data_IF_804316432867
#
_entry.id   IF_804316432867
#
_cell.length_a   1.000
_cell.length_b   1.000
_cell.length_c   1.000
_cell.angle_alpha   90.00
_cell.angle_beta   90.00
_cell.angle_gamma   90.00
#
_symmetry.space_group_name_H-M   'P 1'
#
loop_
_entity.id
_entity.type
_entity.pdbx_description
1 polymer ?
#
# COMPACT_ATOMS: atom_id res chain seq x y z
N UNK A 1 16.17 -36.59 -1.64
CA UNK A 1 16.97 -35.22 -1.23
C UNK A 1 15.65 -33.79 -0.93
N UNK A 2 15.41 -33.65 -0.07
CA UNK A 2 14.25 -32.39 0.16
C UNK A 2 15.22 -30.89 -1.04
N UNK A 3 14.73 -30.24 -1.85
CA UNK A 3 15.35 -29.76 -2.72
C UNK A 3 15.19 -28.23 -2.03
N UNK A 4 16.57 -27.50 -1.42
CA UNK A 4 16.65 -26.36 -0.95
C UNK A 4 16.23 -25.37 -1.59
N UNK A 5 15.31 -24.24 -1.01
CA UNK A 5 14.41 -22.99 -1.47
C UNK A 5 15.13 -21.82 -0.70
N UNK A 6 15.96 -21.39 -1.37
CA UNK A 6 16.74 -19.83 -0.85
C UNK A 6 15.45 -19.26 -0.33
N UNK A 7 16.05 -18.34 0.47
CA UNK A 7 15.11 -17.55 1.76
C UNK A 7 14.44 -16.31 1.26
N UNK A 8 15.18 -16.09 -0.36
CA UNK A 8 14.10 -14.96 -0.85
C UNK A 8 13.22 -15.38 -2.18
N UNK A 9 12.98 -16.77 -2.26
CA UNK A 9 12.43 -17.38 -3.02
C UNK A 9 11.15 -17.81 -1.98
N UNK A 10 11.19 -18.13 -1.24
CA UNK A 10 10.67 -19.06 -0.36
C UNK A 10 9.41 -17.93 -0.10
N UNK A 11 9.87 -16.34 0.61
CA UNK A 11 9.16 -15.30 0.49
C UNK A 11 7.77 -15.08 -0.29
N UNK A 12 8.37 -15.13 -1.83
CA UNK A 12 7.41 -15.21 -2.96
C UNK A 12 6.82 -16.20 -2.94
N UNK A 13 7.12 -17.44 -2.65
CA UNK A 13 6.19 -18.91 -2.49
C UNK A 13 5.35 -18.56 -1.40
N UNK A 14 5.63 -17.72 -0.22
CA UNK A 14 4.62 -17.62 1.24
C UNK A 14 3.64 -16.98 0.10
N UNK A 15 3.22 -15.78 -0.24
CA UNK A 15 2.90 -15.21 -0.68
C UNK A 15 1.86 -15.75 -1.77
N UNK A 16 2.42 -15.91 -2.79
CA UNK A 16 2.42 -16.87 -3.95
C UNK A 16 1.60 -17.93 -3.76
N UNK A 17 1.11 -18.65 -2.21
CA UNK A 17 0.49 -19.95 -1.92
C UNK A 17 -0.95 -19.21 -1.49
N UNK A 18 -0.85 -17.96 -0.60
CA UNK A 18 -1.99 -17.72 -0.50
C UNK A 18 -2.92 -16.66 -1.55
N UNK A 19 -1.98 -16.47 -2.75
CA UNK A 19 -2.96 -15.91 -3.70
C UNK A 19 -3.21 -16.79 -4.26
N UNK A 20 -2.88 -18.07 -4.41
CA UNK A 20 -3.17 -19.31 -5.34
C UNK A 20 -4.28 -20.08 -4.42
N UNK A 21 -4.64 -19.80 -3.21
CA UNK A 21 -5.51 -20.30 -2.86
C UNK A 21 -7.18 -19.66 -2.58
N UNK A 22 -6.57 -18.26 -2.95
CA UNK A 22 -7.58 -16.78 -3.33
C UNK A 22 -8.14 -17.09 -4.96
N UNK A 23 -7.21 -17.87 -5.77
CA UNK A 23 -7.71 -17.41 -7.07
C UNK A 23 -8.64 -18.91 -7.36
N UNK A 24 -7.98 -20.10 -6.56
CA UNK A 24 -8.95 -21.16 -6.64
C UNK A 24 -10.03 -21.11 -6.46
N UNK A 25 -10.61 -21.07 -5.37
CA UNK A 25 -11.95 -20.56 -4.85
C UNK A 25 -12.70 -19.47 -5.36
N UNK A 26 -12.05 -18.38 -6.37
CA UNK A 26 -12.69 -17.21 -7.45
C UNK A 26 -13.01 -18.24 -8.76
N UNK A 27 -11.84 -19.35 -9.29
CA UNK A 27 -11.97 -20.05 -9.76
C UNK A 27 -13.92 -21.00 -9.98
N UNK A 28 -13.98 -21.08 -8.56
CA UNK A 28 -15.58 -21.67 -8.64
C UNK A 28 -16.62 -20.76 -8.33
N UNK A 29 -16.30 -19.82 -8.14
CA UNK A 29 -17.37 -18.49 -8.04
C UNK A 29 -18.16 -18.14 -9.49
N UNK A 30 -19.44 -17.38 -9.45
CA UNK A 30 -19.88 -17.15 -10.60
C UNK A 30 -19.40 -15.50 -10.52
N UNK A 31 -19.08 -14.70 -9.64
CA UNK A 31 -18.87 -13.61 -9.57
C UNK A 31 -17.05 -13.73 -8.63
N UNK A 32 -16.12 -14.07 -9.91
CA UNK A 32 -14.44 -14.56 -9.03
C UNK A 32 -14.31 -13.10 -8.81
N UNK A 33 -14.02 -11.71 -9.80
CA UNK A 33 -13.72 -10.72 -8.70
C UNK A 33 -14.54 -10.00 -7.41
N UNK A 34 -15.24 -10.57 -7.18
CA UNK A 34 -15.71 -10.54 -5.74
C UNK A 34 -14.99 -11.37 -4.94
N UNK A 35 -14.83 -12.80 -5.43
CA UNK A 35 -13.91 -13.58 -4.44
C UNK A 35 -12.71 -13.03 -4.40
N UNK A 36 -12.09 -12.13 -5.07
CA UNK A 36 -10.84 -11.89 -4.82
C UNK A 36 -10.99 -10.62 -4.06
N UNK A 37 -12.12 -9.89 -4.44
CA UNK A 37 -11.96 -8.46 -3.72
C UNK A 37 -12.16 -8.58 -2.08
N UNK A 38 -13.59 -9.48 -1.67
CA UNK A 38 -13.96 -9.62 -0.30
C UNK A 38 -12.23 -10.58 0.64
N UNK A 39 -12.08 -11.28 -0.35
CA UNK A 39 -10.56 -12.19 0.53
C UNK A 39 -9.45 -11.28 0.82
N UNK A 40 -9.34 -10.17 0.36
CA UNK A 40 -8.64 -9.24 0.33
C UNK A 40 -7.26 -9.93 -0.22
N UNK A 41 -7.52 -10.09 -1.74
CA UNK A 41 -6.07 -10.31 -2.45
C UNK A 41 -5.33 -9.06 -2.64
N UNK A 42 -5.86 -8.05 -2.67
CA UNK A 42 -4.88 -6.72 -2.78
C UNK A 42 -4.03 -6.41 -1.98
N UNK A 43 -4.11 -7.05 -0.36
CA UNK A 43 -3.01 -7.11 0.52
C UNK A 43 -2.19 -7.92 0.29
N UNK A 44 -2.88 -9.27 -0.35
CA UNK A 44 -1.11 -10.33 -0.57
C UNK A 44 -0.94 -9.88 -2.24
N UNK A 45 -1.07 -8.78 -2.91
CA UNK A 45 -0.64 -8.47 -3.95
C UNK A 45 0.23 -7.06 -3.60
N UNK A 46 0.36 -6.34 -2.61
CA UNK A 46 1.36 -5.66 -2.05
C UNK A 46 2.30 -6.32 -1.54
N UNK A 47 1.99 -7.59 -1.11
CA UNK A 47 3.06 -8.35 -0.50
C UNK A 47 4.01 -8.53 -1.61
N UNK A 48 3.55 -9.20 -3.13
CA UNK A 48 4.27 -9.63 -4.58
C UNK A 48 5.33 -7.93 -4.49
N UNK A 49 4.65 -7.27 -4.80
CA UNK A 49 4.75 -5.79 -5.33
C UNK A 49 6.28 -5.59 -4.46
N UNK A 50 5.69 -5.42 -3.03
CA UNK A 50 7.24 -5.55 -2.14
C UNK A 50 8.18 -5.83 -2.75
N UNK A 51 7.73 -7.16 -2.63
CA UNK A 51 8.93 -7.76 -2.34
C UNK A 51 9.52 -7.78 -4.29
N UNK A 52 8.58 -7.61 -5.53
CA UNK A 52 9.32 -7.46 -6.30
C UNK A 52 10.27 -6.00 -6.41
N UNK A 53 9.99 -5.10 -6.03
CA UNK A 53 10.20 -3.37 -5.60
C UNK A 53 11.85 -3.93 -5.32
N UNK A 54 11.87 -5.00 -4.69
CA UNK A 54 13.08 -4.99 -3.88
C UNK A 54 13.93 -6.02 -5.02
N UNK A 55 13.65 -6.90 -5.17
CA UNK A 55 14.03 -7.93 -5.69
C UNK A 55 14.82 -7.67 -6.88
N UNK A 56 14.06 -6.89 -7.56
CA UNK A 56 14.52 -6.42 -8.94
C UNK A 56 15.60 -5.15 -9.05
N UNK A 57 15.94 -4.92 -8.02
CA UNK A 57 17.06 -4.11 -7.48
C UNK A 57 17.97 -4.93 -7.22
N UNK A 58 17.72 -5.87 -6.61
CA UNK A 58 18.88 -7.14 -6.16
C UNK A 58 19.48 -8.12 -7.59
N UNK A 59 18.42 -7.95 -8.45
CA UNK A 59 18.95 -8.72 -9.54
C UNK A 59 18.42 -8.03 -10.78
N UNK A 60 18.88 -6.64 -11.20
CA UNK A 60 18.66 -6.21 -11.92
C UNK A 60 18.23 -6.62 -13.31
N UNK A 61 19.21 -7.20 -14.15
CA UNK A 61 19.33 -8.67 -15.40
C UNK A 61 18.11 -9.16 -15.07
N UNK A 62 17.63 -9.84 -14.42
CA UNK A 62 16.41 -10.75 -14.14
C UNK A 62 14.94 -10.72 -14.27
N UNK A 63 14.07 -11.03 -14.77
CA UNK A 63 12.55 -10.99 -15.25
C UNK A 63 11.81 -10.85 -13.82
N UNK A 64 12.51 -10.31 -12.64
CA UNK A 64 12.06 -10.02 -11.67
C UNK A 64 10.59 -8.49 -11.76
N UNK A 65 11.85 -7.65 -12.69
CA UNK A 65 10.62 -5.83 -13.00
C UNK A 65 9.45 -6.27 -13.38
N UNK A 66 9.58 -7.69 -14.39
CA UNK A 66 8.17 -8.04 -15.25
C UNK A 66 7.01 -8.48 -14.27
N UNK A 67 7.49 -9.22 -13.03
CA UNK A 67 6.68 -9.99 -12.08
C UNK A 67 6.42 -8.44 -11.09
N UNK A 68 6.83 -7.54 -10.77
CA UNK A 68 6.21 -6.23 -10.22
C UNK A 68 5.20 -5.63 -11.44
N UNK A 69 6.19 -4.92 -12.35
CA UNK A 69 4.74 -4.81 -13.03
C UNK A 69 2.92 -5.65 -12.80
N UNK A 70 3.44 -6.81 -13.11
CA UNK A 70 2.07 -7.91 -13.02
C UNK A 70 1.30 -7.36 -11.75
N UNK A 71 2.11 -7.57 -10.62
CA UNK A 71 1.37 -7.60 -9.55
C UNK A 71 1.05 -5.94 -9.19
N UNK A 72 1.70 -5.01 -9.88
CA UNK A 72 0.82 -3.76 -9.37
C UNK A 72 -0.07 -3.47 -10.22
N UNK A 73 -0.09 -3.83 -11.69
CA UNK A 73 -1.26 -3.94 -12.60
C UNK A 73 -2.57 -4.30 -11.87
N UNK A 74 -2.41 -5.82 -11.03
CA UNK A 74 -3.57 -6.32 -10.25
C UNK A 74 -3.99 -5.79 -9.17
N UNK A 75 -3.13 -4.65 -8.45
CA UNK A 75 -2.94 -4.21 -7.14
C UNK A 75 -3.99 -2.85 -7.58
N UNK A 76 -3.18 -2.13 -8.62
CA UNK A 76 -4.54 -1.33 -9.26
C UNK A 76 -5.45 -1.14 -9.53
N UNK A 77 -5.91 -2.32 -10.39
CA UNK A 77 -7.33 -2.66 -10.64
C UNK A 77 -7.96 -3.03 -9.54
N UNK A 78 -7.61 -3.80 -8.42
CA UNK A 78 -8.54 -3.68 -7.39
C UNK A 78 -8.82 -2.71 -6.38
N UNK A 79 -7.96 -1.93 -6.67
CA UNK A 79 -7.78 -0.33 -5.55
C UNK A 79 -8.58 0.65 -6.55
N UNK A 80 -9.30 0.48 -7.99
CA UNK A 80 -9.91 0.84 -8.38
C UNK A 80 -11.54 0.88 -7.85
N UNK A 81 -12.01 -0.57 -8.01
CA UNK A 81 -12.59 -1.19 -6.71
C UNK A 81 -13.22 -0.81 -5.39
N UNK A 82 -12.02 -1.02 -4.91
CA UNK A 82 -11.51 -0.56 -3.05
C UNK A 82 -12.59 0.86 -3.41
N UNK A 83 -12.12 2.12 -3.98
CA UNK A 83 -12.11 3.33 -3.56
C UNK A 83 -13.39 3.54 -4.22
N UNK A 84 -14.38 2.89 -5.09
CA UNK A 84 -15.88 3.38 -5.41
C UNK A 84 -16.65 2.73 -4.17
N UNK A 85 -16.18 1.35 -3.82
CA UNK A 85 -16.73 0.64 -3.30
C UNK A 85 -16.91 1.22 -1.37
N UNK A 86 -15.67 1.70 -1.53
CA UNK A 86 -15.38 2.22 0.28
C UNK A 86 -16.16 3.85 0.14
N UNK A 87 -16.48 4.33 -0.96
CA UNK A 87 -17.01 5.44 -0.78
C UNK A 87 -18.56 5.67 -0.83
N UNK A 88 -18.86 4.35 -1.87
CA UNK A 88 -20.10 4.33 -1.69
C UNK A 88 -21.32 3.82 -0.66
N UNK A 89 -20.12 3.18 0.28
CA UNK A 89 -20.34 2.92 1.50
C UNK A 89 -20.69 4.15 2.72
N UNK A 90 -19.45 4.87 2.54
CA UNK A 90 -19.23 6.04 3.53
C UNK A 90 -20.58 6.75 2.67
N UNK A 91 -20.91 6.94 1.01
CA UNK A 91 -22.31 7.94 1.16
C UNK A 91 -23.54 6.90 1.31
N UNK A 92 -23.79 5.87 1.91
CA UNK A 92 -24.91 5.00 1.72
C UNK A 92 -25.29 5.31 3.32
N UNK A 93 -24.03 5.68 4.23
CA UNK A 93 -24.31 5.89 5.58
C UNK A 93 -24.60 7.19 5.97
N UNK A 94 -24.61 8.39 5.14
CA UNK A 94 -24.40 9.62 5.08
C UNK A 94 -25.77 10.21 4.09
N UNK A 95 -26.86 10.45 5.28
CA UNK A 95 -28.25 10.68 4.79
C UNK A 95 -28.21 12.41 4.13
N UNK A 96 -27.45 13.11 4.31
CA UNK A 96 -27.12 14.30 3.56
C UNK A 96 -26.64 14.46 2.61
N UNK A 97 -25.84 13.56 1.96
CA UNK A 97 -25.33 12.93 0.65
C UNK A 97 -26.90 11.94 -0.16
N UNK A 98 -27.16 12.97 -1.50
CA UNK A 98 -28.48 12.90 -2.61
C UNK A 98 -28.14 11.14 -3.19
N UNK A 99 -28.99 10.47 -2.71
CA UNK A 99 -29.28 9.58 -3.27
C UNK A 99 -28.63 9.15 -4.95
N UNK A 100 -28.69 9.80 -5.42
CA UNK A 100 -28.09 9.65 -7.06
C UNK A 100 -26.91 9.90 -7.47
N UNK A 101 -25.99 10.93 -6.19
CA UNK A 101 -24.88 10.62 -5.91
C UNK A 101 -24.10 9.19 -5.32
N UNK A 102 -24.86 8.66 -4.13
CA UNK A 102 -24.49 7.56 -3.73
C UNK A 102 -24.76 6.11 -4.88
N UNK A 103 -25.88 6.44 -5.81
CA UNK A 103 -26.08 5.42 -7.01
C UNK A 103 -24.94 5.50 -7.88
N UNK A 104 -24.67 6.87 -8.07
CA UNK A 104 -23.07 6.88 -8.93
C UNK A 104 -21.88 6.54 -8.64
N UNK A 105 -21.69 6.69 -7.54
CA UNK A 105 -20.53 5.65 -6.77
C UNK A 105 -20.69 4.20 -6.84
N UNK A 106 -22.44 3.60 -6.22
CA UNK A 106 -22.45 2.04 -6.52
C UNK A 106 -22.25 1.79 -8.17
N UNK A 107 -22.41 2.32 -9.31
CA UNK A 107 -22.68 1.99 -10.50
C UNK A 107 -20.78 2.25 -10.78
N UNK A 108 -19.95 3.00 -10.48
CA UNK A 108 -18.78 2.66 -10.67
C UNK A 108 -17.81 1.73 -10.21
N UNK A 109 -18.54 1.25 -8.79
CA UNK A 109 -18.20 0.36 -8.37
C UNK A 109 -17.83 -1.37 -8.73
N UNK A 110 -19.35 -0.90 -9.47
CA UNK A 110 -19.85 -2.05 -10.15
C UNK A 110 -19.05 -2.10 -11.93
N UNK A 111 -19.00 -0.93 -12.18
CA UNK A 111 -18.43 -1.10 -13.24
C UNK A 111 -16.68 -1.74 -13.34
N UNK A 112 -16.08 -1.44 -12.07
CA UNK A 112 -14.81 -1.47 -11.67
C UNK A 112 -15.26 -2.87 -11.34
N UNK A 113 -15.66 -3.44 -10.93
CA UNK A 113 -15.48 -5.17 -10.78
C UNK A 113 -15.61 -5.87 -11.54
N UNK A 114 -16.51 -5.17 -12.54
CA UNK A 114 -16.46 -5.88 -14.00
C UNK A 114 -15.34 -5.65 -14.74
N UNK A 115 -14.74 -4.68 -14.95
CA UNK A 115 -13.28 -4.54 -15.08
C UNK A 115 -12.15 -5.70 -14.23
N UNK A 116 -11.92 -6.05 -13.24
CA UNK A 116 -11.63 -6.91 -12.51
C UNK A 116 -11.65 -8.47 -12.92
N UNK A 117 -13.02 -8.35 -13.32
CA UNK A 117 -13.75 -9.88 -13.68
C UNK A 117 -13.21 -10.08 -15.13
N UNK A 118 -13.62 -9.36 -16.04
CA UNK A 118 -12.67 -9.49 -17.42
C UNK A 118 -11.52 -9.49 -17.35
N UNK A 119 -10.46 -8.47 -16.34
CA UNK A 119 -8.89 -9.18 -16.58
C UNK A 119 -8.40 -10.51 -15.79
N UNK A 120 -9.37 -10.78 -15.16
CA UNK A 120 -9.00 -12.28 -14.31
C UNK A 120 -9.20 -13.49 -15.29
N UNK A 121 -10.15 -13.14 -16.06
CA UNK A 121 -10.34 -14.45 -17.49
C UNK A 121 -9.16 -14.09 -18.47
N UNK A 122 -9.64 -13.05 -18.46
CA UNK A 122 -8.47 -12.41 -20.24
C UNK A 122 -7.21 -12.69 -20.38
N UNK A 123 -6.46 -12.38 -18.87
CA UNK A 123 -5.25 -12.63 -18.55
C UNK A 123 -4.79 -13.92 -17.90
N UNK A 124 -6.08 -15.14 -17.89
CA UNK A 124 -5.76 -16.39 -17.43
C UNK A 124 -5.41 -16.24 -15.56
N UNK A 125 -5.43 -15.29 -15.14
CA UNK A 125 -5.25 -15.58 -13.73
C UNK A 125 -5.98 -16.71 -13.48
N UNK A 126 -7.33 -16.72 -13.09
CA UNK A 126 -8.55 -17.89 -13.24
C UNK A 126 -8.32 -18.93 -13.99
N UNK A 127 -9.18 -20.27 -14.13
CA UNK A 127 -9.08 -20.86 -15.00
C UNK A 127 -8.22 -22.41 -15.02
N UNK A 128 -8.37 -23.46 -15.95
CA UNK A 128 -7.56 -24.61 -15.26
C UNK A 128 -6.38 -24.66 -15.62
N UNK A 129 -5.74 -23.54 -16.49
CA UNK A 129 -4.41 -23.63 -16.53
C UNK A 129 -3.65 -22.32 -16.05
N UNK A 130 -3.87 -21.21 -14.95
CA UNK A 130 -3.57 -20.36 -14.68
C UNK A 130 -2.38 -19.88 -15.02
N UNK A 131 -2.69 -19.61 -16.39
CA UNK A 131 -1.29 -19.58 -16.99
C UNK A 131 -0.39 -18.16 -16.33
N UNK A 132 -0.56 -17.34 -15.77
CA UNK A 132 0.19 -16.02 -14.96
C UNK A 132 0.82 -16.68 -13.72
N UNK A 133 0.33 -17.46 -12.98
CA UNK A 133 1.12 -18.52 -11.91
C UNK A 133 2.11 -19.19 -12.68
N UNK A 134 1.64 -20.02 -13.38
CA UNK A 134 2.93 -20.62 -14.13
C UNK A 134 3.91 -19.82 -14.54
N UNK A 135 3.65 -18.57 -15.10
CA UNK A 135 4.59 -17.82 -15.13
C UNK A 135 6.04 -17.09 -14.72
N UNK A 136 4.98 -16.94 -13.28
CA UNK A 136 5.82 -16.23 -12.17
C UNK A 136 6.60 -17.59 -11.57
N UNK A 137 6.18 -18.21 -11.15
CA UNK A 137 6.73 -19.80 -10.91
C UNK A 137 8.18 -19.93 -11.67
N UNK A 138 8.09 -19.70 -13.04
CA UNK A 138 9.10 -19.51 -14.09
C UNK A 138 10.28 -18.80 -14.20
N UNK A 139 9.85 -17.94 -13.99
CA UNK A 139 10.28 -16.83 -13.26
C UNK A 139 11.04 -16.75 -12.25
N UNK A 140 10.50 -17.48 -10.82
CA UNK A 140 11.60 -17.24 -10.39
C UNK A 140 12.38 -18.48 -9.65
N UNK A 141 11.98 -19.41 -10.77
CA UNK A 141 12.90 -20.86 -10.59
C UNK A 141 14.25 -20.67 -11.71
N UNK A 142 14.35 -19.79 -11.94
CA UNK A 142 15.29 -18.99 -13.05
C UNK A 142 16.47 -17.98 -12.84
N UNK A 143 16.01 -17.66 -11.08
CA UNK A 143 16.64 -16.49 -10.49
C UNK A 143 17.93 -17.40 -9.66
N UNK A 144 19.16 -16.86 -10.08
CA UNK A 144 20.14 -17.55 -9.14
C UNK A 144 19.86 -16.93 -7.76
N UNK A 145 19.01 -17.06 -6.63
CA UNK A 145 19.21 -16.43 -5.43
C UNK A 145 20.33 -16.65 -4.88
N UNK A 146 20.63 -15.79 -3.83
CA UNK A 146 22.12 -15.60 -2.83
C UNK A 146 21.84 -16.42 -1.60
N UNK A 147 22.22 -16.76 -1.37
CA UNK A 147 22.34 -17.68 -0.08
C UNK A 147 21.75 -16.26 1.00
N UNK A 148 21.81 -16.25 2.44
CA UNK A 148 21.10 -15.93 3.38
C UNK A 148 21.71 -14.90 3.92
N UNK A 149 22.92 -14.99 3.82
CA UNK A 149 23.76 -13.91 4.62
C UNK A 149 24.01 -12.76 3.25
N UNK A 150 23.67 -12.93 2.10
CA UNK A 150 24.34 -12.21 0.88
C UNK A 150 23.02 -11.63 0.27
N UNK A 151 21.56 -12.23 0.35
CA UNK A 151 20.39 -11.98 0.79
C UNK A 151 19.92 -10.55 1.56
N UNK A 152 20.32 -11.44 2.77
CA UNK A 152 19.89 -10.48 4.01
C UNK A 152 21.11 -8.90 3.84
N UNK A 153 21.84 -8.90 3.43
CA UNK A 153 22.97 -7.80 3.05
C UNK A 153 22.40 -6.91 1.95
N UNK A 154 22.17 -7.50 0.91
CA UNK A 154 21.39 -6.63 -0.39
C UNK A 154 20.33 -6.12 0.11
N UNK A 155 19.38 -6.88 0.59
CA UNK A 155 17.53 -6.11 1.15
C UNK A 155 18.36 -5.02 2.51
N UNK A 156 19.13 -5.00 3.27
CA UNK A 156 19.09 -4.05 4.19
C UNK A 156 20.33 -2.66 2.92
N UNK A 157 20.74 -3.18 2.17
CA UNK A 157 21.88 -1.89 1.20
C UNK A 157 20.17 -0.94 0.43
N UNK A 158 19.48 -1.90 -0.47
CA UNK A 158 17.77 -1.52 -0.67
C UNK A 158 17.29 -0.35 -0.37
N UNK A 159 17.17 -1.11 1.19
CA UNK A 159 16.22 -0.60 1.99
C UNK A 159 16.20 0.74 2.16
N UNK A 160 18.13 1.34 3.08
CA UNK A 160 18.73 2.38 3.29
C UNK A 160 18.30 2.90 2.11
N UNK A 161 18.62 2.62 0.97
CA UNK A 161 19.05 3.73 -0.08
C UNK A 161 17.23 3.96 -0.89
N UNK A 162 16.36 3.52 -0.28
CA UNK A 162 14.97 3.41 -0.28
C UNK A 162 14.58 4.59 0.25
N UNK A 163 15.20 4.55 1.84
CA UNK A 163 14.76 5.65 2.85
C UNK A 163 15.52 7.14 2.33
N UNK A 164 17.08 7.02 1.38
CA UNK A 164 17.96 8.00 1.66
C UNK A 164 17.10 9.08 -0.12
N UNK A 165 16.54 7.86 -0.57
CA UNK A 165 15.52 8.63 -1.86
C UNK A 165 14.42 9.92 -1.49
N UNK A 166 13.30 8.79 -0.56
CA UNK A 166 12.51 9.43 0.17
C UNK A 166 12.56 11.15 0.45
N UNK A 167 13.51 10.88 1.60
CA UNK A 167 14.73 12.11 2.53
C UNK A 167 14.85 12.51 0.92
N UNK A 168 15.75 12.71 -0.03
CA UNK A 168 15.79 13.16 -1.03
C UNK A 168 15.24 13.65 -1.63
N UNK A 169 14.40 13.43 -2.05
CA UNK A 169 12.98 13.77 -3.01
C UNK A 169 12.29 14.90 -2.44
N UNK A 170 11.59 14.73 -0.92
CA UNK A 170 10.94 15.44 -0.12
C UNK A 170 12.15 16.88 0.24
N UNK A 171 13.02 16.72 0.12
CA UNK A 171 14.40 17.61 0.71
C UNK A 171 14.61 18.47 -0.51
N UNK A 172 14.20 18.58 -1.67
CA UNK A 172 14.39 19.55 -3.09
C UNK A 172 12.90 19.64 -3.29
N UNK A 173 11.81 19.14 -2.40
CA UNK A 173 10.48 20.05 -3.17
C UNK A 173 10.52 21.52 -2.60
N UNK A 174 10.65 22.50 -3.82
CA UNK A 174 10.23 23.58 -3.76
C UNK A 174 9.44 24.78 -3.28
N UNK A 175 8.01 23.76 -3.62
CA UNK A 175 7.27 23.91 -3.56
C UNK A 175 5.77 23.41 -2.11
N UNK A 176 4.75 24.19 -1.48
CA UNK A 176 4.36 23.53 -0.73
C UNK A 176 3.60 22.02 -1.61
N UNK A 177 2.93 21.51 -1.02
CA UNK A 177 1.84 20.65 -1.42
C UNK A 177 0.49 21.32 -2.38
N UNK A 178 0.14 21.57 -3.63
CA UNK A 178 -0.97 21.63 -4.05
C UNK A 178 -2.23 20.73 -4.87
N UNK A 179 -1.60 19.77 -4.57
CA UNK A 179 -2.89 18.67 -5.09
C UNK A 179 -2.55 16.96 -4.41
N UNK A 180 -3.83 16.57 -3.67
CA UNK A 180 -4.11 15.71 -3.20
C UNK A 180 -3.63 13.91 -3.96
N UNK A 181 -3.25 13.99 -4.83
CA UNK A 181 -3.15 12.46 -5.90
C UNK A 181 -1.38 12.51 -6.17
N UNK A 182 -1.30 14.12 -6.46
CA UNK A 182 0.25 13.92 -6.85
C UNK A 182 1.17 14.11 -6.14
N UNK A 183 0.39 14.74 -4.82
CA UNK A 183 1.72 15.26 -3.76
C UNK A 183 0.95 14.47 -2.49
N UNK A 184 0.25 14.46 -1.73
CA UNK A 184 -0.30 14.04 -0.50
C UNK A 184 -0.01 12.46 -0.53
N UNK A 185 -1.10 11.78 -1.78
CA UNK A 185 -0.69 10.25 -1.99
C UNK A 185 0.49 9.92 -2.49
N UNK A 186 1.22 10.52 -3.50
CA UNK A 186 2.48 9.93 -3.48
C UNK A 186 3.86 9.78 -2.39
N UNK A 187 3.75 10.99 -1.98
CA UNK A 187 4.36 11.04 -0.72
C UNK A 187 3.95 9.24 0.22
N UNK A 188 2.86 9.47 0.32
CA UNK A 188 2.58 8.37 1.39
C UNK A 188 2.59 7.16 0.59
N UNK A 189 2.36 6.88 -0.44
CA UNK A 189 2.76 5.80 -1.17
C UNK A 189 4.21 5.28 -0.97
N UNK A 190 5.15 6.56 -0.87
CA UNK A 190 6.59 6.61 -0.39
C UNK A 190 6.76 6.25 0.87
N UNK A 191 6.35 6.79 1.29
CA UNK A 191 6.60 5.83 2.97
C UNK A 191 5.80 4.79 3.22
N UNK A 192 4.76 4.38 2.64
CA UNK A 192 4.31 3.18 2.54
C UNK A 192 5.12 2.54 2.54
N UNK A 193 5.49 2.28 1.44
CA UNK A 193 6.26 0.91 1.29
C UNK A 193 7.52 0.67 2.05
N UNK A 194 8.23 1.60 2.98
CA UNK A 194 9.09 1.36 4.02
C UNK A 194 8.32 0.49 5.12
N UNK A 195 6.83 0.57 5.41
CA UNK A 195 6.49 -0.10 6.47
C UNK A 195 5.74 -1.09 5.79
N UNK A 196 5.70 -1.69 4.49
CA UNK A 196 5.16 -3.05 3.31
C UNK A 196 6.14 -3.53 3.52
N UNK A 197 7.34 -3.10 3.05
CA UNK A 197 8.84 -4.00 3.14
C UNK A 197 8.88 -5.39 4.11
N UNK A 198 8.79 -4.45 5.54
CA UNK A 198 9.17 -5.61 6.51
C UNK A 198 8.07 -6.94 6.79
N UNK A 199 6.91 -6.47 6.55
CA UNK A 199 5.84 -7.65 6.25
C UNK A 199 5.80 -8.22 5.03
N UNK A 200 6.50 -8.24 4.20
CA UNK A 200 6.81 -8.96 2.88
C UNK A 200 8.02 -9.48 3.06
N UNK A 201 9.04 -9.39 3.71
CA UNK A 201 10.11 -9.40 3.94
C UNK A 201 10.11 -11.19 5.02
N UNK A 202 9.31 -10.98 5.66
CA UNK A 202 8.31 -12.92 6.36
C UNK A 202 9.78 -12.88 7.35
N UNK A 203 10.02 -12.16 8.56
CA UNK A 203 10.84 -11.82 9.29
C UNK A 203 12.19 -11.44 9.33
N UNK A 204 12.80 -11.17 7.86
CA UNK A 204 14.00 -10.45 7.85
C UNK A 204 13.99 -9.05 8.47
N UNK A 205 13.06 -8.36 8.33
CA UNK A 205 13.27 -7.07 9.09
C UNK A 205 12.63 -7.12 10.77
N UNK A 206 13.20 -7.03 11.51
CA UNK A 206 12.78 -6.53 13.30
C UNK A 206 12.33 -5.49 14.08
N UNK A 207 11.80 -4.91 14.87
CA UNK A 207 11.94 -3.97 15.68
C UNK A 207 13.08 -4.50 16.93
N UNK A 208 13.68 -3.38 17.11
CA UNK A 208 14.40 -3.12 18.60
C UNK A 208 13.72 -3.44 19.89
N UNK A 209 13.67 -4.18 20.65
CA UNK A 209 13.30 -4.05 21.87
C UNK A 209 14.00 -2.76 22.66
N UNK A 210 13.41 -1.82 22.59
CA UNK A 210 13.96 -0.25 23.27
C UNK A 210 12.67 0.37 24.37
N UNK A 211 13.39 0.64 25.26
CA UNK A 211 12.04 0.96 26.34
C UNK A 211 12.29 2.32 26.53
N UNK A 212 13.17 3.29 26.20
CA UNK A 212 13.08 4.66 26.21
C UNK A 212 12.36 5.29 24.89
N UNK A 213 11.51 5.55 24.67
CA UNK A 213 10.83 6.97 24.04
C UNK A 213 11.69 8.32 23.89
N UNK A 214 12.35 8.80 23.21
CA UNK A 214 12.75 10.44 22.73
C UNK A 214 11.29 11.32 22.98
N UNK A 215 11.01 12.13 24.02
CA UNK A 215 10.02 13.57 24.13
C UNK A 215 9.20 13.52 23.32
N UNK A 216 10.16 14.28 22.25
CA UNK A 216 9.54 14.68 20.96
C UNK A 216 8.50 13.65 20.12
N UNK A 217 9.14 12.03 20.29
CA UNK A 217 8.69 11.38 19.55
C UNK A 217 7.34 10.76 19.45
N UNK A 218 6.53 11.06 21.18
CA UNK A 218 5.77 10.37 21.75
C UNK A 218 4.27 10.80 21.17
N UNK A 219 4.93 12.35 21.05
CA UNK A 219 2.80 12.62 19.59
C UNK A 219 2.74 11.58 18.71
N UNK A 220 3.37 10.93 18.08
CA UNK A 220 3.62 10.08 16.91
C UNK A 220 2.91 8.54 17.74
N UNK A 221 3.14 8.43 19.21
CA UNK A 221 2.86 6.71 19.67
C UNK A 221 2.14 6.86 20.29
N UNK A 222 0.92 7.06 19.40
CA UNK A 222 -0.97 7.21 20.09
C UNK A 222 -1.02 5.16 20.13
N UNK A 223 -2.09 5.36 20.56
CA UNK A 223 -2.75 3.60 21.05
C UNK A 223 -2.84 2.89 19.85
N UNK A 224 -3.59 3.89 18.63
CA UNK A 224 -4.02 3.52 17.80
C UNK A 224 -2.94 2.76 16.44
N UNK A 225 -1.58 4.11 16.76
CA UNK A 225 -0.29 3.14 15.78
C UNK A 225 0.47 2.38 16.84
N UNK A 226 0.67 2.47 18.17
CA UNK A 226 1.05 1.34 18.91
C UNK A 226 1.01 -0.10 18.81
N UNK A 227 -0.67 0.10 19.11
CA UNK A 227 -1.76 -1.32 18.69
C UNK A 227 -1.94 -1.97 17.60
N UNK A 228 -1.40 -0.94 16.16
CA UNK A 228 -1.77 -0.90 14.82
C UNK A 228 -1.72 -2.89 14.40
N UNK A 229 -1.84 -3.47 13.90
CA UNK A 229 -1.98 -4.43 13.82
C UNK A 229 -0.27 -4.72 12.34
N UNK A 230 -0.31 -3.57 11.52
CA UNK A 230 0.44 -3.50 10.63
C UNK A 230 1.89 -2.80 11.13
N UNK A 231 1.93 -2.90 12.71
CA UNK A 231 3.42 -3.06 13.37
C UNK A 231 3.83 -4.04 14.34
N UNK A 232 2.92 -4.61 13.84
CA UNK A 232 3.43 -6.05 14.03
C UNK A 232 4.23 -7.12 13.09
N UNK A 233 5.49 -7.42 13.57
CA UNK A 233 6.70 -7.77 12.83
C UNK A 233 6.29 -9.39 12.42
N UNK A 234 6.39 -9.98 11.24
CA UNK A 234 6.32 -11.62 10.92
C UNK A 234 7.42 -12.27 11.93
N UNK A 235 7.27 -13.16 12.62
CA UNK A 235 8.29 -13.95 13.34
C UNK A 235 9.37 -14.52 12.24
N UNK A 236 10.80 -14.13 13.03
CA UNK A 236 11.79 -14.08 12.49
C UNK A 236 13.02 -15.14 12.78
N UNK A 237 12.70 -15.81 13.66
CA UNK A 237 13.31 -16.95 14.63
C UNK A 237 14.08 -18.00 13.67
N UNK A 238 12.98 -18.45 12.53
CA UNK A 238 13.78 -18.96 11.90
C UNK A 238 15.17 -18.55 10.42
N UNK A 239 15.72 -17.37 10.74
CA UNK A 239 16.92 -16.62 10.12
C UNK A 239 17.82 -16.51 11.08
N UNK A 240 18.88 -16.60 10.54
CA UNK A 240 20.38 -16.78 11.23
C UNK A 240 20.56 -15.15 11.09
N UNK A 241 20.06 -14.08 10.22
CA UNK A 241 20.12 -12.68 9.97
C UNK A 241 18.88 -12.10 9.81
N UNK A 242 19.64 -10.79 10.50
CA UNK A 242 18.17 -9.95 10.98
C UNK A 242 18.71 -8.18 10.75
N UNK A 243 17.29 -7.58 10.10
CA UNK A 243 17.67 -5.88 9.92
C UNK A 243 16.95 -5.62 10.74
N UNK A 244 17.71 -4.72 12.30
CA UNK A 244 16.85 -4.14 12.87
C UNK A 244 16.17 -2.95 12.77
N UNK A 245 15.38 -2.44 12.93
CA UNK A 245 14.46 -1.09 12.70
C UNK A 245 14.25 -0.28 14.46
N UNK A 246 14.50 1.22 14.66
CA UNK A 246 14.15 1.72 15.53
C UNK A 246 12.44 1.70 15.97
N UNK A 247 12.25 1.24 17.05
CA UNK A 247 10.81 0.78 17.08
C UNK A 247 9.97 1.82 17.39
N UNK A 248 10.09 3.07 18.09
CA UNK A 248 9.80 4.32 18.27
C UNK A 248 10.39 5.01 16.68
N UNK A 249 10.96 5.32 16.09
CA UNK A 249 11.21 5.51 14.50
C UNK A 249 10.24 5.09 13.53
N UNK A 250 9.68 3.72 13.71
CA UNK A 250 9.22 3.16 12.92
C UNK A 250 7.22 3.27 13.14
N UNK A 251 7.36 3.56 14.57
CA UNK A 251 5.68 3.90 14.73
C UNK A 251 5.94 5.42 14.65
N UNK A 252 6.70 6.11 14.38
CA UNK A 252 6.18 7.73 14.14
C UNK A 252 6.30 7.23 12.63
N UNK A 253 6.86 6.55 11.66
CA UNK A 253 6.70 6.16 9.79
C UNK A 253 4.93 5.70 10.00
N UNK A 254 4.56 5.04 10.63
CA UNK A 254 3.51 4.32 10.83
C UNK A 254 2.35 5.48 10.96
N UNK A 255 2.33 6.21 11.90
CA UNK A 255 1.38 7.32 12.00
C UNK A 255 1.33 8.58 11.23
N UNK A 256 2.47 8.89 10.41
CA UNK A 256 2.66 9.45 9.47
C UNK A 256 1.79 8.77 8.08
N UNK A 257 1.84 7.59 7.58
CA UNK A 257 1.40 7.22 6.33
C UNK A 257 -0.40 7.27 6.88
N UNK A 258 -0.80 6.83 8.29
CA UNK A 258 -2.05 6.60 8.61
C UNK A 258 -2.70 8.44 8.76
N UNK A 259 -2.08 9.11 8.93
CA UNK A 259 -2.39 10.75 9.10
C UNK A 259 -2.30 11.29 7.67
N UNK A 260 -1.53 11.26 6.87
CA UNK A 260 -1.43 11.07 5.39
C UNK A 260 -2.89 10.51 4.88
N UNK A 261 -3.15 9.55 4.98
CA UNK A 261 -3.91 8.28 4.48
C UNK A 261 -5.61 9.15 4.77
N UNK A 262 -5.51 9.49 6.42
CA UNK A 262 -7.14 10.13 6.54
C UNK A 262 -7.41 11.75 5.81
N UNK A 263 -6.19 12.52 5.87
CA UNK A 263 -6.31 13.57 5.28
C UNK A 263 -6.15 13.47 3.36
N UNK A 264 -6.14 12.61 2.46
CA UNK A 264 -5.56 11.95 1.63
C UNK A 264 -7.50 11.55 1.48
N UNK A 265 -7.93 10.32 2.14
CA UNK A 265 -9.27 9.84 1.69
C UNK A 265 -10.52 11.13 1.95
N UNK A 266 -10.06 12.40 2.49
CA UNK A 266 -11.06 13.24 3.40
C UNK A 266 -11.15 14.05 1.89
N UNK A 267 -9.75 14.87 1.38
CA UNK A 267 -9.72 15.64 0.38
C UNK A 267 -10.49 14.45 -0.78
N UNK A 268 -10.20 13.25 -0.96
CA UNK A 268 -10.92 12.41 -2.25
C UNK A 268 -12.70 12.19 -1.80
N UNK A 269 -12.97 12.37 -0.80
CA UNK A 269 -14.75 12.33 -0.82
C UNK A 269 -14.90 13.74 -1.48
N UNK A 270 -14.38 14.49 -1.22
CA UNK A 270 -14.90 16.17 -2.04
C UNK A 270 -15.04 16.14 -3.14
N UNK A 271 -13.78 15.64 -4.03
CA UNK A 271 -13.41 15.30 -5.28
C UNK A 271 -14.55 14.35 -5.59
N UNK A 272 -14.78 13.42 -5.18
CA UNK A 272 -15.87 12.49 -5.95
C UNK A 272 -17.33 13.18 -5.62
N UNK A 273 -17.37 12.95 -4.51
CA UNK A 273 -19.16 14.39 -4.28
C UNK A 273 -19.06 15.04 -5.56
N UNK A 274 -17.79 16.11 -5.51
CA UNK A 274 -18.32 17.01 -6.48
C UNK A 274 -18.20 16.80 -8.14
N UNK A 275 -17.36 15.43 -8.15
CA UNK A 275 -18.07 14.37 -9.84
C UNK A 275 -18.95 13.88 -9.71
N UNK A 276 -19.90 13.76 -8.93
CA UNK A 276 -21.05 12.87 -8.55
C UNK A 276 -22.18 13.89 -9.04
N UNK A 277 -22.06 14.87 -8.15
CA UNK A 277 -22.86 16.38 -7.98
C UNK A 277 -23.05 16.22 -9.94
N UNK A 278 -21.66 16.99 -10.46
CA UNK A 278 -21.50 17.41 -12.17
C UNK A 278 -21.99 16.31 -13.07
N UNK A 279 -22.10 15.37 -12.09
CA UNK A 279 -22.27 13.75 -13.07
C UNK A 279 -23.98 13.76 -13.00
N UNK A 280 -24.41 13.80 -12.32
CA UNK A 280 -26.08 13.55 -12.13
C UNK A 280 -26.85 14.61 -12.43
N UNK A 281 -26.44 16.01 -11.62
CA UNK A 281 -27.46 17.23 -11.59
C UNK A 281 -27.04 18.29 -12.42
N UNK A 282 -25.58 17.77 -13.11
CA UNK A 282 -25.32 18.93 -14.65
C UNK A 282 -24.26 20.11 -13.64
N UNK A 283 -24.32 19.93 -12.85
CA UNK A 283 -23.97 21.20 -11.38
C UNK A 283 -22.88 22.15 -11.45
N UNK A 284 -22.34 22.65 -12.42
CA UNK A 284 -20.89 22.82 -12.88
C UNK A 284 -20.08 24.04 -11.72
N UNK A 285 -21.41 25.15 -11.87
CA UNK A 285 -20.92 26.20 -10.80
C UNK A 285 -20.74 25.51 -9.65
N UNK A 286 -20.31 26.33 -8.40
CA UNK A 286 -20.38 25.90 -7.16
C UNK A 286 -20.54 24.24 -6.80
N UNK A 287 -20.11 23.96 -7.07
CA UNK A 287 -20.06 22.43 -7.02
C UNK A 287 -19.00 21.72 -5.67
N UNK A 288 -17.93 22.34 -5.76
CA UNK A 288 -17.35 22.38 -4.57
C UNK A 288 -18.05 22.95 -3.43
N UNK A 289 -18.69 23.98 -3.32
CA UNK A 289 -19.58 24.29 -2.36
C UNK A 289 -20.49 23.86 -2.11
N UNK A 290 -21.26 22.89 -2.54
CA UNK A 290 -22.51 22.26 -2.69
C UNK A 290 -21.78 20.56 -1.78
N UNK A 291 -20.55 20.46 -2.67
CA UNK A 291 -19.92 19.30 -1.57
C UNK A 291 -19.75 19.03 -0.35
N UNK A 292 -19.02 20.25 0.29
CA UNK A 292 -18.71 20.80 1.25
C UNK A 292 -20.26 20.73 2.05
N UNK A 293 -21.39 21.15 1.65
CA UNK A 293 -22.51 20.83 2.83
C UNK A 293 -23.18 19.84 2.76
N UNK A 294 -22.92 18.97 2.13
CA UNK A 294 -23.16 17.00 1.92
C UNK A 294 -22.45 16.64 2.57
N UNK A 295 -21.00 17.34 2.88
CA UNK A 295 -19.89 16.36 3.71
C UNK A 295 -20.36 16.08 5.57
N UNK A 296 -19.60 14.90 6.30
CA UNK A 296 -20.04 15.27 7.51
C UNK A 296 -19.51 16.78 8.73
N UNK A 297 -19.61 17.15 9.25
CA UNK A 297 -20.00 17.80 10.30
C UNK A 297 -17.97 17.89 10.26
N UNK A 298 -16.85 18.56 10.47
CA UNK A 298 -16.01 18.73 10.34
C UNK A 298 -14.57 17.94 9.33
N UNK A 299 -15.42 17.45 8.29
CA UNK A 299 -14.86 17.68 7.06
C UNK A 299 -14.37 19.14 6.62
N UNK A 300 -12.89 18.95 6.19
CA UNK A 300 -11.91 19.95 5.44
C UNK A 300 -12.33 19.97 4.54
N UNK A 301 -11.93 21.25 4.20
CA UNK A 301 -11.86 22.06 2.35
C UNK A 301 -10.48 21.64 1.99
N UNK A 302 -10.32 21.09 0.52
CA UNK A 302 -8.84 20.80 -0.08
C UNK A 302 -7.83 21.36 0.63
N UNK A 303 -8.14 23.41 0.84
CA UNK A 303 -6.72 24.05 1.31
C UNK A 303 -6.30 23.32 2.34
N UNK A 304 -7.18 23.34 2.97
CA UNK A 304 -6.93 22.81 4.32
C UNK A 304 -6.27 21.33 4.83
N UNK A 305 -6.89 20.41 3.65
CA UNK A 305 -5.94 19.51 3.86
C UNK A 305 -5.07 19.36 3.16
N UNK A 306 -4.19 20.07 2.06
CA UNK A 306 -2.74 20.59 1.69
C UNK A 306 -2.19 21.16 3.07
N UNK A 307 -2.68 22.16 3.48
CA UNK A 307 -2.07 22.94 4.50
C UNK A 307 -1.92 21.93 5.45
N UNK A 308 -2.35 21.13 6.09
CA UNK A 308 -2.43 19.94 7.05
C UNK A 308 -1.12 19.01 6.57
N UNK A 309 -1.54 18.52 5.82
CA UNK A 309 -0.45 17.43 4.97
C UNK A 309 0.92 18.49 4.95
N UNK A 310 1.34 19.38 4.57
CA UNK A 310 2.87 19.82 4.34
C UNK A 310 3.14 20.42 5.69
N UNK A 311 2.35 20.50 6.68
CA UNK A 311 2.67 20.81 7.97
C UNK A 311 2.80 19.55 8.86
N UNK A 312 2.25 18.79 8.57
CA UNK A 312 2.87 17.22 8.86
C UNK A 312 4.40 16.65 8.47
N UNK A 313 3.95 17.11 7.20
CA UNK A 313 4.99 15.84 6.72
C UNK A 313 6.67 17.47 6.45
N UNK A 314 6.63 18.42 6.76
CA UNK A 314 7.92 19.40 6.96
C UNK A 314 7.91 19.01 8.93
N UNK A 315 7.47 18.95 9.72
CA UNK A 315 7.92 18.30 10.34
C UNK A 315 8.86 17.01 10.95
N UNK A 316 7.95 16.13 10.01
CA UNK A 316 8.70 14.49 10.09
C UNK A 316 9.67 14.68 9.31
N UNK A 317 9.37 15.21 8.44
CA UNK A 317 11.36 15.35 7.61
C UNK A 317 12.30 16.26 8.30
N UNK A 318 11.78 17.61 9.00
CA UNK A 318 12.59 18.53 9.88
C UNK A 318 13.03 17.39 11.30
N UNK A 319 12.56 16.72 12.15
CA UNK A 319 12.98 15.65 13.34
C UNK A 319 13.66 14.70 12.86
N UNK A 320 14.00 14.46 11.65
CA UNK A 320 14.23 13.23 11.00
C UNK A 320 14.46 11.55 11.09
N UNK A 321 12.91 11.66 11.12
CA UNK A 321 12.66 10.49 11.81
C UNK A 321 13.02 9.04 10.72
N UNK A 322 13.20 8.84 9.53
CA UNK A 322 13.76 8.32 8.42
C UNK A 322 14.89 8.32 8.62
N UNK A 323 16.29 8.64 8.98
CA UNK A 323 17.08 9.45 9.25
C UNK A 323 17.87 7.89 10.28
N UNK A 324 16.63 7.93 11.42
CA UNK A 324 17.08 7.05 13.00
C UNK A 324 16.23 5.89 12.71
N UNK A 325 15.86 5.69 11.35
CA UNK A 325 15.24 4.35 11.21
C UNK A 325 15.53 3.11 11.56
N UNK A 326 16.79 2.90 10.78
CA UNK A 326 17.38 1.80 10.21
C UNK A 326 18.57 1.95 11.77
N UNK A 327 18.72 0.94 12.48
CA UNK A 327 19.69 0.72 13.76
C UNK A 327 20.69 0.26 13.72
N UNK A 328 20.64 -0.78 12.85
CA UNK A 328 21.92 -2.18 12.79
C UNK A 328 21.39 -3.43 11.79
N UNK A 329 22.65 -3.97 11.37
CA UNK A 329 22.69 -5.46 10.46
C UNK A 329 23.02 -6.51 11.56
N UNK A 330 22.75 -7.71 11.71
CA UNK A 330 23.28 -8.44 12.44
C UNK A 330 23.42 -9.74 11.61
#
# INVERSE_FOLDING_TARGET
MEKFIPVGQARFLHFLSKMEMILDEATASANPARIVYEQDLRSVLFMLEGLSRIYKKVYPHQKIKKLEKKFKHFEDLLGGLNFYDEFYKLFQDNEKIPALVTSYAAEKAEEKLNEVNKFLIEKKWIGEKKKQLKKIYKILDKVEWFDETGDARAVAFIYENEIRKVIKKFKRREEPFIDIEQDVHELRRQLRWLSIYPQALCGLVQLTAEDDCPEYLKKYLTPEIVHSKFNVMPAGDALNHQIFLNRNYFYALSWMIAELGKLKDSGLELILLKEGLKKVFKVSAHSGRLAGSFSNDGQLTIAEVLQKSNNIADQFFHEKILSHLVQSTK
#
